data_IF_741711605211
#
_entry.id   IF_741711605211
#
_cell.length_a   1.000
_cell.length_b   1.000
_cell.length_c   1.000
_cell.angle_alpha   90.00
_cell.angle_beta   90.00
_cell.angle_gamma   90.00
#
_symmetry.space_group_name_H-M   'P 1'
#
loop_
_entity.id
_entity.type
_entity.pdbx_description
1 polymer ?
#
# COMPACT_ATOMS: atom_id res chain seq x y z
N UNK A 1 27.95 -8.04 -8.73
CA UNK A 1 26.72 -7.79 -7.89
C UNK A 1 25.84 -8.62 -8.33
N UNK A 2 25.24 -9.48 -7.22
CA UNK A 2 24.13 -10.37 -7.73
C UNK A 2 23.14 -10.25 -8.30
N UNK A 3 22.95 -11.01 -9.44
CA UNK A 3 21.24 -11.05 -10.01
C UNK A 3 20.04 -10.94 -8.86
N UNK A 4 20.16 -11.48 -7.59
CA UNK A 4 19.30 -11.33 -6.77
C UNK A 4 19.37 -9.57 -5.87
N UNK A 5 19.97 -8.78 -5.85
CA UNK A 5 19.84 -7.59 -6.22
C UNK A 5 19.17 -7.15 -7.02
N UNK A 6 19.36 -7.37 -7.76
CA UNK A 6 18.35 -6.84 -9.27
C UNK A 6 17.14 -7.28 -8.89
N UNK A 7 16.83 -8.51 -8.41
CA UNK A 7 15.72 -9.02 -8.57
C UNK A 7 14.70 -7.91 -7.03
N UNK A 8 15.84 -7.62 -6.28
CA UNK A 8 15.18 -6.83 -4.66
C UNK A 8 14.71 -5.28 -5.28
N UNK A 9 14.70 -4.93 -6.37
CA UNK A 9 15.08 -3.80 -7.35
C UNK A 9 13.09 -3.74 -7.21
N UNK A 10 12.21 -4.66 -7.32
CA UNK A 10 11.04 -4.89 -7.84
C UNK A 10 9.99 -4.77 -6.23
N UNK A 11 10.75 -4.53 -5.30
CA UNK A 11 10.04 -4.28 -4.18
C UNK A 11 9.50 -2.74 -3.43
N UNK A 12 9.48 -1.89 -4.46
CA UNK A 12 8.87 -0.43 -4.20
C UNK A 12 7.69 0.08 -4.90
N UNK A 13 6.81 -0.79 -5.33
CA UNK A 13 5.87 -0.60 -6.00
C UNK A 13 4.53 -1.68 -5.78
N UNK A 14 3.51 -1.84 -5.39
CA UNK A 14 2.69 -2.77 -4.96
C UNK A 14 1.46 -2.70 -6.36
N UNK A 15 1.23 -3.13 -7.23
CA UNK A 15 0.87 -3.50 -8.73
C UNK A 15 -0.88 -3.45 -7.85
N UNK A 16 -1.10 -4.39 -6.62
CA UNK A 16 -2.21 -4.56 -6.67
C UNK A 16 -3.04 -3.77 -5.25
N UNK A 17 -2.17 -2.40 -4.77
CA UNK A 17 -2.70 -1.31 -4.40
C UNK A 17 -2.81 -0.22 -5.54
N UNK A 18 -1.61 0.03 -6.55
CA UNK A 18 -2.23 0.43 -7.76
C UNK A 18 -3.55 0.39 -8.39
N UNK A 19 -3.62 -0.71 -8.49
CA UNK A 19 -4.99 -1.27 -9.76
C UNK A 19 -6.00 -1.31 -8.57
N UNK A 20 -5.90 -1.56 -7.05
CA UNK A 20 -7.37 -1.18 -6.53
C UNK A 20 -7.22 0.44 -6.51
N UNK A 21 -6.49 1.30 -5.89
CA UNK A 21 -6.85 2.84 -5.72
C UNK A 21 -7.03 3.28 -7.35
N UNK A 22 -6.83 2.59 -8.35
CA UNK A 22 -7.30 3.10 -9.77
C UNK A 22 -8.70 3.09 -9.92
N UNK A 23 -8.59 1.62 -9.83
CA UNK A 23 -10.30 1.47 -10.05
C UNK A 23 -10.90 2.04 -8.85
N UNK A 24 -11.01 2.25 -7.68
CA UNK A 24 -12.28 2.43 -6.98
C UNK A 24 -12.36 4.18 -7.58
N UNK A 25 -10.94 5.13 -7.88
CA UNK A 25 -11.39 6.47 -8.77
C UNK A 25 -12.49 6.50 -9.88
N UNK A 26 -11.70 5.45 -10.36
CA UNK A 26 -12.40 4.99 -11.97
C UNK A 26 -13.83 4.73 -11.37
N UNK A 27 -14.68 4.03 -10.49
CA UNK A 27 -15.99 3.41 -10.40
C UNK A 27 -16.21 4.52 -9.51
N UNK A 28 -16.05 5.56 -8.64
CA UNK A 28 -16.33 6.62 -8.31
C UNK A 28 -16.86 7.71 -8.96
N UNK A 29 -15.93 7.83 -10.10
CA UNK A 29 -16.21 9.29 -10.92
C UNK A 29 -16.95 8.76 -11.71
N UNK A 30 -16.87 7.18 -12.51
CA UNK A 30 -18.09 6.98 -13.49
C UNK A 30 -19.82 6.97 -12.94
N UNK A 31 -19.70 6.60 -11.40
CA UNK A 31 -20.73 6.38 -10.87
C UNK A 31 -21.39 7.80 -10.25
N UNK A 32 -20.32 8.75 -9.77
CA UNK A 32 -20.32 10.20 -9.62
C UNK A 32 -21.34 10.76 -11.24
N UNK A 33 -20.76 10.75 -11.65
CA UNK A 33 -21.37 10.98 -13.30
C UNK A 33 -22.73 10.65 -13.77
N UNK A 34 -22.77 9.05 -13.65
CA UNK A 34 -23.81 8.81 -14.07
C UNK A 34 -25.01 8.86 -12.93
N UNK A 35 -25.05 9.33 -11.69
CA UNK A 35 -25.85 9.83 -11.03
C UNK A 35 -26.19 11.36 -11.02
N UNK A 36 -25.23 12.14 -10.57
CA UNK A 36 -25.54 13.99 -10.33
C UNK A 36 -25.41 14.11 -12.22
N UNK A 37 -24.89 14.08 -12.40
CA UNK A 37 -24.30 14.91 -14.27
C UNK A 37 -24.40 14.02 -15.46
N UNK A 38 -25.60 12.88 -15.64
CA UNK A 38 -25.31 11.85 -16.66
C UNK A 38 -24.85 13.09 -18.26
N UNK A 39 -25.13 14.39 -18.50
CA UNK A 39 -25.07 14.96 -19.61
C UNK A 39 -23.23 15.51 -19.55
N UNK A 40 -22.41 15.29 -18.89
CA UNK A 40 -21.49 15.10 -19.44
C UNK A 40 -20.84 14.49 -20.12
N UNK A 41 -21.20 13.21 -20.71
CA UNK A 41 -20.88 11.77 -21.23
C UNK A 41 -21.83 11.96 -23.00
N UNK A 42 -22.70 12.95 -22.64
CA UNK A 42 -22.96 14.05 -24.35
C UNK A 42 -22.21 14.83 -24.77
N UNK A 43 -21.99 15.69 -23.45
CA UNK A 43 -21.94 17.08 -23.84
C UNK A 43 -19.94 16.94 -24.29
N UNK A 44 -19.02 16.89 -23.15
CA UNK A 44 -17.94 16.47 -22.69
C UNK A 44 -17.11 15.01 -22.87
N UNK A 45 -17.19 14.00 -22.80
CA UNK A 45 -17.06 12.42 -22.35
C UNK A 45 -15.79 12.72 -23.11
N UNK A 46 -14.79 13.03 -24.13
CA UNK A 46 -13.83 12.89 -24.01
C UNK A 46 -12.88 13.60 -23.05
N UNK A 47 -13.05 15.04 -22.74
CA UNK A 47 -12.59 15.74 -21.68
C UNK A 47 -12.87 15.06 -20.13
N UNK A 48 -13.92 15.03 -19.75
CA UNK A 48 -13.88 13.78 -18.98
C UNK A 48 -13.67 12.27 -19.06
N UNK A 49 -13.53 11.41 -19.92
CA UNK A 49 -12.64 10.78 -19.63
C UNK A 49 -11.24 11.04 -19.67
N UNK A 50 -10.62 12.02 -20.18
CA UNK A 50 -9.01 12.23 -19.47
C UNK A 50 -9.30 12.73 -18.13
N UNK A 51 -9.69 13.23 -17.58
CA UNK A 51 -10.37 13.40 -15.55
C UNK A 51 -10.14 11.97 -15.08
N UNK A 52 -10.88 11.18 -15.70
CA UNK A 52 -10.91 9.97 -15.10
C UNK A 52 -9.49 8.90 -15.05
N UNK A 53 -9.13 9.25 -16.30
CA UNK A 53 -7.79 8.58 -16.17
C UNK A 53 -6.75 9.08 -15.77
N UNK A 54 -6.77 10.58 -15.92
CA UNK A 54 -5.25 11.07 -15.33
C UNK A 54 -5.75 11.22 -13.60
N UNK A 55 -6.94 11.25 -12.81
CA UNK A 55 -6.99 10.81 -11.70
C UNK A 55 -7.00 9.74 -10.95
N UNK A 56 -7.48 8.66 -11.85
CA UNK A 56 -6.72 7.28 -11.41
C UNK A 56 -5.29 6.69 -11.36
N UNK A 57 -5.10 7.33 -12.51
CA UNK A 57 -3.69 7.21 -12.42
C UNK A 57 -2.57 7.47 -11.16
N UNK A 58 -3.00 9.25 -10.70
CA UNK A 58 -2.93 9.91 -10.08
C UNK A 58 -2.98 9.21 -8.85
N UNK A 59 -4.17 8.52 -8.29
CA UNK A 59 -4.42 8.05 -6.96
C UNK A 59 -4.04 6.76 -7.10
N UNK A 60 -3.84 5.93 -8.26
CA UNK A 60 -3.49 4.55 -8.44
C UNK A 60 -1.94 4.44 -7.84
N UNK A 61 -0.89 5.61 -8.78
CA UNK A 61 0.68 5.58 -8.36
C UNK A 61 0.76 6.01 -6.71
N UNK A 62 0.12 6.91 -6.35
CA UNK A 62 -0.35 7.28 -4.46
C UNK A 62 -0.29 5.99 -3.69
N UNK A 63 -1.26 5.18 -4.46
CA UNK A 63 -1.94 3.96 -3.46
C UNK A 63 -0.39 2.83 -3.39
N UNK A 64 -0.12 2.85 -4.52
CA UNK A 64 0.83 1.82 -5.08
C UNK A 64 2.34 1.96 -4.49
N UNK A 65 2.20 3.22 -4.19
CA UNK A 65 3.78 3.73 -4.04
C UNK A 65 4.47 4.28 -2.71
N UNK A 66 3.08 4.20 -2.12
CA UNK A 66 3.36 5.03 -0.34
C UNK A 66 4.14 3.60 0.21
N UNK A 67 4.09 2.74 -0.04
CA UNK A 67 4.71 1.73 0.45
C UNK A 67 6.28 1.93 0.65
N UNK A 68 7.02 2.78 -0.29
CA UNK A 68 8.00 2.53 -0.33
C UNK A 68 8.50 3.73 0.47
N UNK A 69 7.72 4.25 1.01
CA UNK A 69 8.08 5.51 2.25
C UNK A 69 7.52 4.95 3.03
N UNK A 70 6.78 4.38 3.55
CA UNK A 70 6.20 3.74 4.98
C UNK A 70 7.28 2.11 5.32
N UNK A 71 7.72 2.04 4.36
CA UNK A 71 9.07 0.34 4.24
C UNK A 71 9.81 0.41 3.40
N UNK A 72 11.24 1.15 3.94
CA UNK A 72 11.96 1.52 2.80
C UNK A 72 12.91 -0.16 2.84
N UNK A 73 12.79 -0.41 1.18
CA UNK A 73 13.76 -2.00 1.33
C UNK A 73 15.30 -1.63 2.07
N UNK A 74 15.95 -2.68 1.87
CA UNK A 74 17.59 -2.52 2.21
C UNK A 74 18.26 -1.23 2.07
N UNK A 75 18.32 -0.53 3.16
CA UNK A 75 18.87 0.80 3.42
C UNK A 75 20.54 1.09 2.72
N UNK A 76 20.73 -0.17 2.55
CA UNK A 76 22.12 -0.19 2.38
C UNK A 76 22.65 -0.68 0.64
N UNK A 77 21.90 -1.07 -0.25
CA UNK A 77 21.67 -1.36 -1.56
C UNK A 77 21.80 0.21 -2.93
N UNK A 78 20.94 1.06 -2.41
CA UNK A 78 21.14 2.18 -3.32
C UNK A 78 21.47 3.71 -2.43
N UNK A 79 22.29 4.24 -3.13
CA UNK A 79 23.45 5.47 -2.04
C UNK A 79 22.31 6.82 -1.85
N UNK A 80 20.81 6.02 -1.62
CA UNK A 80 19.67 7.34 -1.28
C UNK A 80 20.20 7.34 0.61
N UNK A 81 21.41 6.97 1.28
CA UNK A 81 21.64 7.39 2.05
C UNK A 81 21.67 8.79 2.72
N UNK A 82 21.57 9.43 1.84
CA UNK A 82 20.91 11.50 1.80
C UNK A 82 19.68 11.34 2.16
N UNK A 83 18.54 10.35 2.01
CA UNK A 83 17.21 10.74 2.47
C UNK A 83 16.72 10.16 3.90
N UNK A 84 17.68 9.45 4.55
CA UNK A 84 17.92 8.99 5.45
C UNK A 84 17.22 9.60 6.90
N UNK A 85 16.35 10.33 6.40
CA UNK A 85 15.79 10.55 7.80
C UNK A 85 14.30 10.27 7.38
N UNK A 86 13.69 9.49 8.13
CA UNK A 86 12.38 9.22 9.19
C UNK A 86 11.74 10.36 8.67
N UNK A 87 12.25 11.44 8.71
CA UNK A 87 10.92 13.07 8.16
C UNK A 87 10.71 12.50 6.83
N UNK A 88 11.54 12.80 5.75
CA UNK A 88 11.63 12.92 4.48
C UNK A 88 11.05 12.00 3.91
N UNK A 89 10.93 10.97 4.11
CA UNK A 89 10.35 10.08 3.73
C UNK A 89 9.10 10.18 3.98
N UNK A 90 8.73 10.31 5.45
CA UNK A 90 6.95 10.30 5.92
C UNK A 90 6.27 11.16 5.26
N UNK A 91 7.39 12.70 5.16
CA UNK A 91 6.77 14.24 4.23
C UNK A 91 6.28 13.61 2.84
N UNK A 92 7.29 12.82 2.49
CA UNK A 92 6.69 11.83 0.88
C UNK A 92 5.89 11.65 0.93
N UNK A 93 5.49 10.70 2.04
CA UNK A 93 4.19 9.81 2.11
C UNK A 93 3.25 10.33 2.57
N UNK A 94 3.33 11.63 2.89
CA UNK A 94 1.91 12.66 3.11
C UNK A 94 1.50 13.06 2.33
N UNK A 95 2.72 14.07 1.08
CA UNK A 95 2.67 15.04 0.12
C UNK A 95 1.66 13.84 -0.87
N UNK A 96 2.29 12.47 -1.17
CA UNK A 96 1.44 11.38 -2.32
C UNK A 96 -0.15 11.09 -1.58
N UNK A 97 -0.14 11.32 -0.16
CA UNK A 97 -1.81 11.21 0.25
C UNK A 97 -2.46 12.38 0.21
N UNK A 98 -1.85 13.59 0.45
CA UNK A 98 -2.67 15.00 -0.02
C UNK A 98 -3.19 14.85 -1.67
N UNK A 99 -1.53 14.42 -2.21
CA UNK A 99 -1.70 14.81 -3.45
C UNK A 99 -3.06 13.71 -4.12
N UNK A 100 -3.31 12.75 -3.38
CA UNK A 100 -4.35 11.74 -3.71
C UNK A 100 -5.33 12.21 -3.55
N UNK A 101 -5.52 12.58 -2.70
CA UNK A 101 -7.02 13.33 -2.33
C UNK A 101 -7.38 14.83 -2.60
N UNK A 102 -6.36 15.42 -2.95
CA UNK A 102 -6.57 16.76 -3.15
C UNK A 102 -7.08 17.42 -4.72
N UNK A 103 -5.90 16.09 -5.63
CA UNK A 103 -6.31 15.93 -7.16
C UNK A 103 -7.63 15.89 -8.14
N UNK A 104 -8.36 14.73 -7.52
CA UNK A 104 -9.55 14.13 -8.10
C UNK A 104 -10.84 15.71 -8.22
N UNK A 105 -11.04 15.95 -6.84
CA UNK A 105 -11.48 17.08 -5.98
C UNK A 105 -11.44 18.44 -7.23
N UNK A 106 -10.05 18.64 -7.12
CA UNK A 106 -9.69 20.11 -7.27
C UNK A 106 -9.99 20.13 -9.09
N UNK A 107 -9.19 18.51 -9.68
CA UNK A 107 -9.65 19.33 -11.03
C UNK A 107 -10.96 19.05 -11.84
N UNK A 108 -11.64 18.28 -10.79
CA UNK A 108 -13.40 18.04 -11.22
C UNK A 108 -13.68 19.58 -10.68
N UNK A 109 -13.28 20.18 -10.19
CA UNK A 109 -14.23 21.68 -9.81
C UNK A 109 -13.43 22.88 -10.72
N UNK A 110 -12.00 22.90 -11.35
CA UNK A 110 -11.60 23.50 -12.31
C UNK A 110 -11.71 23.18 -13.60
N UNK A 111 -12.37 22.00 -13.96
CA UNK A 111 -12.20 21.44 -15.34
C UNK A 111 -13.78 21.84 -15.50
N UNK A 112 -14.41 21.07 -14.38
CA UNK A 112 -16.31 20.70 -14.29
C UNK A 112 -16.51 21.26 -13.70
N UNK A 113 -16.48 22.47 -13.16
CA UNK A 113 -17.47 23.45 -12.26
C UNK A 113 -18.67 23.33 -12.28
N UNK A 114 -19.28 23.92 -13.68
CA UNK A 114 -20.96 23.37 -13.88
C UNK A 114 -21.62 22.03 -13.47
N UNK A 115 -20.67 20.69 -13.61
CA UNK A 115 -21.28 19.81 -12.82
C UNK A 115 -21.09 19.56 -11.65
N UNK A 116 -19.64 20.12 -11.09
CA UNK A 116 -19.58 19.41 -9.69
C UNK A 116 -19.69 20.69 -8.84
N UNK A 117 -19.95 21.62 -8.96
CA UNK A 117 -20.54 22.78 -8.00
C UNK A 117 -21.80 23.17 -8.05
N UNK A 118 -22.59 21.61 -8.54
CA UNK A 118 -24.33 21.82 -8.73
C UNK A 118 -24.74 20.24 -8.19
N UNK A 119 -23.38 19.47 -7.64
CA UNK A 119 -23.47 18.34 -7.43
C UNK A 119 -24.30 17.97 -5.78
N UNK A 120 -25.13 17.97 -5.84
CA UNK A 120 -25.94 17.97 -3.95
C UNK A 120 -25.25 16.45 -3.63
N UNK A 121 -24.26 15.60 -4.27
CA UNK A 121 -24.37 14.54 -3.60
C UNK A 121 -22.48 14.26 -3.49
N UNK A 122 -21.92 16.06 -3.95
CA UNK A 122 -20.13 16.11 -3.91
C UNK A 122 -19.79 15.47 -2.40
N UNK A 123 -20.36 15.71 -1.43
CA UNK A 123 -19.90 15.31 -0.12
C UNK A 123 -19.56 14.01 0.13
N UNK A 124 -20.61 12.79 -0.56
CA UNK A 124 -20.68 11.62 -0.83
C UNK A 124 -19.90 11.05 -1.24
N UNK A 125 -19.15 11.66 -2.73
CA UNK A 125 -17.97 11.34 -3.63
C UNK A 125 -16.58 11.62 -2.88
N UNK A 126 -16.92 12.90 -2.34
CA UNK A 126 -15.43 13.25 -2.05
C UNK A 126 -14.68 12.04 -0.90
N UNK A 127 -15.93 11.91 -0.10
CA UNK A 127 -16.01 10.54 1.19
C UNK A 127 -15.15 9.18 0.49
N UNK A 128 -16.03 8.63 -0.73
CA UNK A 128 -15.50 7.40 -1.30
C UNK A 128 -14.19 7.91 -2.00
N UNK A 129 -13.90 9.04 -2.61
CA UNK A 129 -12.72 9.41 -2.93
C UNK A 129 -11.64 9.32 -2.06
N UNK A 130 -11.61 9.62 -0.98
CA UNK A 130 -10.95 9.29 0.13
C UNK A 130 -10.75 7.91 0.97
N UNK A 131 -11.57 6.97 0.16
CA UNK A 131 -11.76 5.43 0.77
C UNK A 131 -10.57 4.43 -0.57
N UNK A 132 -10.49 5.51 -1.36
CA UNK A 132 -9.58 4.86 -2.94
C UNK A 132 -8.19 4.65 -2.63
N UNK A 133 -7.24 5.88 -2.19
CA UNK A 133 -6.12 5.60 -1.42
C UNK A 133 -5.71 5.11 0.04
N UNK A 134 -6.98 5.06 0.50
CA UNK A 134 -6.83 3.65 1.50
C UNK A 134 -7.14 2.72 1.61
N UNK A 135 -7.86 2.25 0.65
CA UNK A 135 -8.15 0.64 0.26
C UNK A 135 -6.88 0.52 -0.96
N UNK A 136 -6.42 1.11 -1.42
CA UNK A 136 -5.17 0.45 -2.24
C UNK A 136 -3.83 0.71 -1.48
N UNK A 137 -3.84 1.24 -0.31
CA UNK A 137 -2.85 1.09 0.60
C UNK A 137 -3.40 -0.12 1.05
N UNK A 138 -4.47 -0.53 1.61
CA UNK A 138 -4.88 -1.83 2.33
C UNK A 138 -4.43 -3.22 1.49
N UNK A 139 -4.61 -3.16 0.34
CA UNK A 139 -4.61 -3.93 -0.72
C UNK A 139 -3.11 -4.47 -1.06
N UNK A 140 -1.86 -3.14 -0.81
CA UNK A 140 -0.84 -3.13 -1.02
C UNK A 140 -0.01 -4.13 0.39
N UNK A 141 -0.74 -3.59 1.56
CA UNK A 141 -0.20 -4.34 2.78
C UNK A 141 -0.50 -5.83 3.07
N UNK A 142 -1.71 -5.87 2.33
CA UNK A 142 -2.01 -7.53 2.33
C UNK A 142 -0.79 -8.13 1.57
N UNK A 143 -0.83 -7.76 -0.02
CA UNK A 143 0.16 -8.33 -0.50
C UNK A 143 1.81 -8.38 -0.17
N UNK A 144 1.94 -7.41 0.82
CA UNK A 144 3.23 -7.80 1.10
C UNK A 144 3.38 -8.82 2.72
N UNK A 145 2.22 -8.36 3.36
CA UNK A 145 1.85 -9.74 4.47
C UNK A 145 1.79 -10.82 3.92
N UNK A 146 1.31 -11.47 2.69
CA UNK A 146 1.54 -12.46 1.69
C UNK A 146 2.88 -12.99 1.13
N UNK A 147 3.81 -12.27 0.99
CA UNK A 147 4.78 -12.11 0.25
C UNK A 147 5.93 -12.71 1.63
N UNK A 148 5.62 -12.10 2.63
CA UNK A 148 6.43 -11.93 3.92
C UNK A 148 5.87 -13.78 4.76
N UNK A 149 4.81 -14.11 4.65
CA UNK A 149 4.36 -14.80 4.95
C UNK A 149 4.75 -16.24 3.94
N UNK A 150 5.23 -16.15 2.56
CA UNK A 150 6.63 -16.96 1.56
C UNK A 150 7.64 -17.11 2.06
N UNK A 151 8.21 -16.07 2.56
CA UNK A 151 9.30 -15.97 2.98
C UNK A 151 9.50 -16.72 4.16
N UNK A 152 8.61 -16.71 5.07
CA UNK A 152 8.43 -17.43 6.63
C UNK A 152 8.98 -18.87 6.31
N UNK A 153 7.95 -19.10 5.53
CA UNK A 153 7.31 -20.86 5.00
C UNK A 153 8.53 -21.34 4.30
N UNK A 154 9.64 -20.44 3.60
CA UNK A 154 11.06 -20.81 3.15
C UNK A 154 11.47 -21.16 4.35
N UNK A 155 11.65 -20.35 5.11
CA UNK A 155 12.54 -20.11 5.89
C UNK A 155 12.72 -21.26 7.60
N UNK A 156 11.57 -21.33 7.72
CA UNK A 156 11.04 -22.40 8.66
C UNK A 156 10.71 -23.93 8.14
N UNK A 157 11.45 -23.91 6.50
CA UNK A 157 11.75 -25.07 6.00
C UNK A 157 12.95 -26.14 6.76
N UNK A 158 13.75 -25.17 7.09
CA UNK A 158 15.11 -25.24 7.20
C UNK A 158 15.23 -24.66 8.94
N UNK A 159 14.91 -23.91 8.97
CA UNK A 159 14.82 -23.44 10.66
C UNK A 159 13.99 -23.59 11.70
N UNK A 160 14.32 -23.66 12.67
CA UNK A 160 13.11 -24.56 13.67
C UNK A 160 12.65 -22.65 14.71
N UNK A 161 13.19 -21.73 14.54
CA UNK A 161 13.27 -20.39 15.18
C UNK A 161 14.02 -19.62 14.25
N UNK A 162 12.93 -18.21 14.77
CA UNK A 162 13.78 -16.74 14.28
C UNK A 162 13.37 -16.22 15.42
N UNK A 163 14.62 -15.37 16.03
CA UNK A 163 14.44 -14.22 17.08
C UNK A 163 14.56 -13.17 16.23
N UNK A 164 13.78 -12.52 16.58
CA UNK A 164 13.12 -11.18 15.60
C UNK A 164 14.26 -9.74 16.47
N UNK A 165 14.99 -10.00 17.63
CA UNK A 165 15.59 -9.23 17.99
C UNK A 165 17.19 -8.90 16.91
N UNK A 166 17.81 -10.11 16.93
CA UNK A 166 18.43 -10.26 15.77
C UNK A 166 18.54 -9.54 14.53
N UNK A 167 17.55 -9.30 14.10
CA UNK A 167 16.93 -9.00 12.83
C UNK A 167 17.52 -7.40 12.82
N UNK A 168 19.02 -7.22 12.21
CA UNK A 168 19.39 -5.50 12.11
C UNK A 168 18.56 -4.64 10.87
N UNK A 169 18.01 -4.96 10.18
CA UNK A 169 17.01 -4.53 9.37
C UNK A 169 15.87 -3.89 10.02
N UNK A 170 15.43 -4.42 11.40
CA UNK A 170 14.09 -4.20 11.95
C UNK A 170 14.33 -3.32 13.07
N UNK A 171 15.91 -3.31 13.05
CA UNK A 171 16.85 -1.93 14.59
C UNK A 171 16.99 -0.94 14.01
N UNK A 172 17.49 -1.49 12.80
CA UNK A 172 18.14 -0.01 11.91
C UNK A 172 17.58 1.33 12.03
N UNK A 173 16.30 1.33 12.05
CA UNK A 173 15.42 2.29 11.50
C UNK A 173 15.06 3.22 12.92
N UNK A 174 14.04 3.98 12.64
CA UNK A 174 14.04 4.66 14.31
C UNK A 174 12.75 3.92 14.71
N UNK A 175 12.09 3.58 16.18
CA UNK A 175 11.59 3.01 16.79
C UNK A 175 9.99 2.79 16.54
N UNK A 176 9.56 3.84 15.76
CA UNK A 176 8.44 3.57 15.44
C UNK A 176 8.40 3.03 13.90
N UNK A 177 8.82 3.12 12.97
CA UNK A 177 9.18 1.77 11.95
C UNK A 177 9.45 0.25 11.99
N UNK A 178 10.44 0.69 13.23
CA UNK A 178 10.58 -1.17 13.54
C UNK A 178 9.38 -1.82 14.73
N UNK A 179 8.69 -0.84 15.08
CA UNK A 179 7.17 -1.86 15.86
C UNK A 179 6.19 -1.63 14.85
N UNK A 180 6.26 -0.73 13.83
CA UNK A 180 5.70 -1.41 12.42
C UNK A 180 5.74 -2.76 12.08
N UNK A 181 6.87 -2.58 11.35
CA UNK A 181 7.53 -3.81 10.57
C UNK A 181 7.45 -5.04 11.40
N UNK A 182 7.63 -5.35 12.84
CA UNK A 182 7.62 -6.35 13.87
C UNK A 182 5.96 -6.54 13.59
N UNK A 183 4.96 -5.72 13.91
CA UNK A 183 3.89 -6.31 13.86
C UNK A 183 3.59 -6.61 12.08
N UNK A 184 3.72 -6.24 11.23
CA UNK A 184 3.43 -7.00 10.12
C UNK A 184 3.96 -8.23 9.97
N UNK A 185 5.53 -8.70 10.29
CA UNK A 185 6.17 -10.02 10.59
C UNK A 185 5.14 -10.56 11.40
N UNK A 186 4.88 -10.20 12.63
CA UNK A 186 4.20 -11.03 13.78
C UNK A 186 2.71 -11.34 13.22
N UNK A 187 1.95 -10.30 12.14
CA UNK A 187 0.52 -10.44 11.43
C UNK A 187 0.87 -11.41 10.13
N UNK A 188 2.06 -11.52 9.79
CA UNK A 188 2.25 -12.23 8.48
C UNK A 188 2.97 -13.83 8.85
N UNK A 189 3.28 -14.16 10.18
CA UNK A 189 3.70 -15.23 11.09
C UNK A 189 2.44 -16.24 11.29
N UNK A 190 1.69 -15.65 12.05
CA UNK A 190 -0.08 -15.87 12.06
C UNK A 190 -0.63 -16.96 11.25
N UNK A 191 -0.35 -16.13 10.03
CA UNK A 191 -1.00 -16.57 8.64
C UNK A 191 -0.28 -17.92 8.12
N UNK A 192 0.74 -18.48 8.36
CA UNK A 192 1.59 -19.47 7.87
C UNK A 192 1.29 -20.80 9.48
N UNK A 193 0.56 -21.58 9.15
CA UNK A 193 0.60 -22.95 9.82
C UNK A 193 1.45 -23.69 10.54
N UNK A 194 1.59 -23.60 11.53
CA UNK A 194 2.44 -24.35 12.27
C UNK A 194 3.61 -23.15 12.87
N UNK A 195 3.09 -22.20 12.46
CA UNK A 195 4.24 -21.41 13.65
C UNK A 195 3.91 -20.65 14.56
N UNK A 196 4.43 -20.38 15.39
CA UNK A 196 3.89 -19.67 16.63
C UNK A 196 4.88 -18.48 17.44
N UNK A 197 4.10 -17.49 17.84
CA UNK A 197 4.81 -16.60 18.16
C UNK A 197 4.96 -15.92 19.91
N UNK A 198 6.08 -16.58 20.23
CA UNK A 198 6.52 -16.50 21.80
C UNK A 198 7.96 -15.42 22.02
N UNK A 199 6.95 -14.28 22.86
CA UNK A 199 7.73 -13.05 23.01
C UNK A 199 8.52 -12.49 21.59
N UNK A 200 9.27 -12.13 21.39
CA UNK A 200 10.51 -11.47 20.26
C UNK A 200 10.42 -13.08 19.11
N UNK A 201 10.65 -14.00 19.51
CA UNK A 201 10.54 -14.96 18.70
C UNK A 201 9.39 -15.44 17.71
N UNK A 202 9.55 -15.81 16.65
CA UNK A 202 9.20 -16.99 15.74
C UNK A 202 8.93 -18.43 16.00
N UNK A 203 8.42 -19.45 16.07
CA UNK A 203 8.94 -20.93 16.45
C UNK A 203 8.42 -21.81 15.63
N UNK A 204 9.07 -22.92 15.51
CA UNK A 204 8.38 -23.91 14.54
C UNK A 204 7.38 -24.56 15.41
N UNK A 205 6.22 -25.12 15.72
CA UNK A 205 5.37 -25.43 16.32
C UNK A 205 5.46 -27.34 16.03
N UNK A 206 6.44 -27.89 16.98
CA UNK A 206 6.53 -29.15 16.52
C UNK A 206 4.99 -29.88 16.53
N UNK A 207 4.57 -30.57 15.58
CA UNK A 207 3.46 -31.73 15.52
C UNK A 207 3.93 -32.67 16.94
N UNK A 208 3.59 -32.55 17.47
CA UNK A 208 3.22 -33.49 18.79
C UNK A 208 2.47 -34.90 17.65
N UNK A 209 2.58 -35.89 17.31
CA UNK A 209 2.30 -37.21 17.35
C UNK A 209 1.99 -37.61 18.37
N UNK A 210 0.55 -37.63 18.87
CA UNK A 210 0.19 -38.13 19.95
C UNK A 210 -0.03 -39.43 19.75
N UNK A 211 1.27 -39.87 20.24
CA UNK A 211 1.07 -41.63 19.93
C UNK A 211 0.76 -41.91 21.38
N UNK A 212 -0.99 -42.11 21.45
CA UNK A 212 -1.48 -42.60 22.21
C UNK A 212 -1.02 -44.49 22.70
N UNK A 213 -0.15 -44.62 23.18
CA UNK A 213 0.06 -46.11 23.97
C UNK A 213 -1.47 -46.30 24.60
#
# INVERSE_FOLDING_TARGET
MSDEIMARKYEFFSWQGFAMGALVMVLSLVLQSAISFPAVWSERALSYGFLITFSSLVVGITSGGVLVYLYPPDQDVIGIAGLGSDDITQHLSLVLVILSLVWPIFTGFVFFFEYFGTDPLIFIWVILGFAAPSLGLTAAMFERSRAISADLKLYFSVHDRLDMTRLDWLHAIGPRTATYRMGMLENAARNVEGLKITGHEIVKERKQFAVNQ
#
